data_IF_686127267576
#
_entry.id   IF_686127267576
#
_cell.length_a   1.000
_cell.length_b   1.000
_cell.length_c   1.000
_cell.angle_alpha   90.00
_cell.angle_beta   90.00
_cell.angle_gamma   90.00
#
_symmetry.space_group_name_H-M   'P 1'
#
loop_
_entity.id
_entity.type
_entity.pdbx_description
1 polymer ?
#
# COMPACT_ATOMS: atom_id res chain seq x y z
N UNK A 1 -25.96 13.68 -17.80
CA UNK A 1 -25.55 14.20 -16.34
C UNK A 1 -25.67 13.45 -15.39
N UNK A 2 -26.59 13.19 -14.76
CA UNK A 2 -27.26 12.62 -13.99
C UNK A 2 -26.76 11.11 -13.56
N UNK A 3 -26.59 10.18 -14.15
CA UNK A 3 -26.28 8.86 -14.10
C UNK A 3 -24.40 8.46 -13.51
N UNK A 4 -23.85 9.52 -14.23
CA UNK A 4 -22.21 9.64 -13.84
C UNK A 4 -21.94 10.39 -12.14
N UNK A 5 -23.41 11.49 -12.03
CA UNK A 5 -22.77 11.91 -10.82
C UNK A 5 -23.17 10.79 -9.72
N UNK A 6 -24.33 10.05 -9.69
CA UNK A 6 -24.76 9.42 -8.97
C UNK A 6 -24.13 8.02 -8.51
N UNK A 7 -23.18 7.85 -9.64
CA UNK A 7 -22.00 6.82 -9.63
C UNK A 7 -20.98 7.38 -8.64
N UNK A 8 -21.00 8.61 -8.61
CA UNK A 8 -19.64 9.10 -7.75
C UNK A 8 -20.30 9.54 -5.88
N UNK A 9 -21.10 9.79 -6.06
CA UNK A 9 -22.07 9.83 -4.84
C UNK A 9 -22.09 8.22 -3.92
N UNK A 10 -21.57 7.42 -4.14
CA UNK A 10 -21.59 5.92 -3.45
C UNK A 10 -19.84 5.36 -3.38
N UNK A 11 -19.10 6.04 -3.65
CA UNK A 11 -17.68 5.34 -4.05
C UNK A 11 -17.01 5.98 -2.67
N UNK A 12 -16.25 4.81 -1.73
CA UNK A 12 -15.40 5.56 -1.11
C UNK A 12 -14.02 5.60 -1.77
N UNK A 13 -13.73 6.64 -0.90
CA UNK A 13 -12.06 7.36 -2.04
C UNK A 13 -12.30 7.64 -3.75
N UNK A 14 -13.30 8.61 -4.11
CA UNK A 14 -13.80 8.83 -5.37
C UNK A 14 -12.73 8.68 -6.44
N UNK A 15 -11.32 9.57 -6.05
CA UNK A 15 -10.41 9.57 -6.75
C UNK A 15 -9.57 8.16 -6.94
N UNK A 16 -9.51 7.23 -6.10
CA UNK A 16 -9.10 6.45 -6.40
C UNK A 16 -9.79 5.27 -7.38
N UNK A 17 -11.15 5.68 -7.38
CA UNK A 17 -12.12 4.84 -8.22
C UNK A 17 -12.01 5.53 -9.72
N UNK A 18 -11.86 6.79 -9.77
CA UNK A 18 -11.44 7.27 -11.21
C UNK A 18 -10.42 6.84 -12.38
N UNK A 19 -11.19 8.09 -13.27
CA UNK A 19 -10.38 6.94 -14.45
C UNK A 19 -9.37 8.28 -14.94
N UNK A 20 -8.00 8.69 -15.10
CA UNK A 20 -7.31 9.60 -15.48
C UNK A 20 -6.25 9.59 -15.99
N UNK A 21 -5.41 9.77 -16.78
CA UNK A 21 -4.44 9.59 -17.52
C UNK A 21 -3.19 10.53 -16.70
N UNK A 22 -1.70 9.34 -16.59
CA UNK A 22 -0.90 10.39 -15.78
C UNK A 22 -0.63 11.70 -15.70
N UNK A 23 -0.41 12.17 -14.66
CA UNK A 23 -0.51 13.81 -14.81
C UNK A 23 -1.88 14.53 -14.57
N UNK A 24 -2.82 13.91 -14.70
CA UNK A 24 -4.01 14.99 -14.48
C UNK A 24 -4.92 14.19 -13.71
N UNK A 25 -4.41 13.91 -12.24
CA UNK A 25 -5.07 13.57 -10.60
C UNK A 25 -5.63 15.01 -10.83
N UNK A 26 -4.91 15.85 -10.22
CA UNK A 26 -5.65 17.10 -9.88
C UNK A 26 -6.61 17.88 -10.59
N UNK A 27 -6.22 17.83 -11.71
CA UNK A 27 -7.61 18.32 -12.72
C UNK A 27 -9.07 17.31 -12.76
N UNK A 28 -8.51 16.37 -12.31
CA UNK A 28 -9.68 15.27 -12.16
C UNK A 28 -10.27 15.40 -10.62
N UNK A 29 -9.40 15.87 -9.78
CA UNK A 29 -10.24 16.22 -8.36
C UNK A 29 -10.98 17.20 -8.20
N UNK A 30 -10.72 18.67 -9.81
CA UNK A 30 -11.17 19.60 -9.33
C UNK A 30 -12.64 19.37 -10.46
N UNK A 31 -12.48 18.42 -10.94
CA UNK A 31 -14.13 17.96 -11.56
C UNK A 31 -15.14 17.31 -10.46
N UNK A 32 -14.99 17.27 -9.83
CA UNK A 32 -15.75 16.58 -8.90
C UNK A 32 -16.78 17.96 -8.30
N UNK A 33 -18.39 17.62 -8.60
CA UNK A 33 -18.92 18.32 -8.38
C UNK A 33 -19.41 18.48 -7.14
N UNK A 34 -19.33 17.46 -6.02
CA UNK A 34 -19.72 17.80 -4.79
C UNK A 34 -19.05 17.96 -3.68
N UNK A 35 -18.97 19.38 -3.46
CA UNK A 35 -17.51 20.02 -2.29
C UNK A 35 -16.86 18.75 -1.77
N UNK A 36 -18.18 18.15 -0.92
CA UNK A 36 -17.41 16.60 0.20
C UNK A 36 -16.88 15.81 -0.58
N UNK A 37 -16.81 15.29 -1.26
CA UNK A 37 -16.60 14.54 -3.12
C UNK A 37 -15.21 14.93 -2.81
N UNK A 38 -15.40 16.24 -3.27
CA UNK A 38 -14.02 17.29 -4.28
C UNK A 38 -13.18 17.00 -2.64
N UNK A 39 -13.38 17.78 -1.75
CA UNK A 39 -12.66 17.43 -0.30
C UNK A 39 -11.84 15.96 0.28
N UNK A 40 -12.55 14.75 0.19
CA UNK A 40 -11.77 13.73 0.06
C UNK A 40 -11.45 13.58 -1.07
N UNK A 41 -11.36 13.44 -2.17
CA UNK A 41 -10.35 13.52 -3.52
C UNK A 41 -9.41 14.23 -3.29
N UNK A 42 -9.57 15.42 -2.55
CA UNK A 42 -8.33 16.47 -2.15
C UNK A 42 -7.28 15.24 -1.18
N UNK A 43 -8.02 15.28 -0.15
CA UNK A 43 -7.51 14.06 0.93
C UNK A 43 -6.63 13.06 0.29
N UNK A 44 -7.52 12.02 -0.80
CA UNK A 44 -6.41 11.26 -1.25
C UNK A 44 -5.69 11.42 -1.52
N UNK A 45 -5.27 12.92 -2.50
CA UNK A 45 -4.30 13.39 -3.77
C UNK A 45 -3.13 13.69 -2.26
N UNK A 46 -3.40 14.27 -1.39
CA UNK A 46 -2.58 14.79 -0.66
C UNK A 46 -1.79 13.46 -0.03
N UNK A 47 -2.53 12.15 0.13
CA UNK A 47 -2.04 11.12 0.95
C UNK A 47 -1.23 10.65 0.13
N UNK A 48 -1.40 9.95 -1.06
CA UNK A 48 -1.05 9.47 -2.25
C UNK A 48 0.77 10.02 -2.77
N UNK A 49 0.46 11.84 -2.76
CA UNK A 49 1.93 12.42 -2.68
C UNK A 49 2.51 12.34 -1.24
N UNK A 50 2.43 11.86 -0.37
CA UNK A 50 2.95 11.84 1.01
C UNK A 50 2.95 12.91 1.62
N UNK A 51 1.96 13.35 1.73
CA UNK A 51 1.63 15.08 2.26
C UNK A 51 0.17 14.54 3.45
N UNK A 52 0.83 13.61 4.37
CA UNK A 52 -0.01 13.35 5.57
C UNK A 52 -0.98 14.10 6.25
N UNK A 53 -0.06 15.18 6.84
CA UNK A 53 -0.93 16.63 7.76
C UNK A 53 -1.93 16.74 6.65
N UNK A 54 -2.15 17.33 5.23
CA UNK A 54 -2.42 17.84 4.64
C UNK A 54 -3.43 16.86 4.16
N UNK A 55 -3.62 16.02 3.84
CA UNK A 55 -4.44 14.48 4.21
C UNK A 55 -5.63 14.69 5.34
N UNK A 56 -5.13 14.77 6.71
CA UNK A 56 -5.99 14.67 7.72
C UNK A 56 -6.52 15.87 7.85
N UNK A 57 -5.87 17.11 7.86
CA UNK A 57 -6.86 18.29 7.57
C UNK A 57 -8.22 18.41 6.36
N UNK A 58 -8.01 17.65 5.71
CA UNK A 58 -9.08 17.85 4.45
C UNK A 58 -10.06 17.02 5.01
N UNK A 59 -9.93 15.95 5.69
CA UNK A 59 -10.40 14.59 6.11
C UNK A 59 -11.09 14.33 7.51
N UNK A 60 -10.62 14.44 8.53
CA UNK A 60 -10.59 14.91 9.67
C UNK A 60 -12.69 15.30 10.22
N UNK A 61 -12.98 16.30 9.44
CA UNK A 61 -14.37 16.56 10.08
C UNK A 61 -15.50 15.63 9.36
N UNK A 62 -15.37 14.63 8.26
CA UNK A 62 -16.01 13.33 8.03
C UNK A 62 -16.03 11.93 8.86
N UNK A 63 -14.80 12.18 9.53
CA UNK A 63 -15.11 11.25 10.56
C UNK A 63 -15.96 10.94 11.25
N UNK A 64 -16.85 12.34 11.86
CA UNK A 64 -18.06 12.20 12.46
C UNK A 64 -19.42 12.41 11.56
N UNK A 65 -19.01 11.72 10.11
CA UNK A 65 -20.10 12.25 9.14
C UNK A 65 -21.33 10.83 9.17
N UNK A 66 -22.76 11.05 9.20
CA UNK A 66 -24.10 10.52 9.43
C UNK A 66 -23.73 9.27 7.80
N UNK A 67 -23.03 10.36 7.21
CA UNK A 67 -23.10 9.54 5.64
C UNK A 67 -21.65 8.53 5.80
N UNK A 68 -22.18 7.15 5.37
CA UNK A 68 -21.12 6.22 5.75
C UNK A 68 -20.16 6.17 4.83
N UNK A 69 -20.62 6.61 3.37
CA UNK A 69 -19.42 6.94 2.66
C UNK A 69 -18.10 7.76 2.63
N UNK A 70 -18.71 8.42 3.60
CA UNK A 70 -17.83 10.00 3.51
C UNK A 70 -17.27 9.52 4.81
N UNK A 71 -17.47 8.86 6.09
CA UNK A 71 -17.19 8.61 7.35
C UNK A 71 -16.01 7.39 6.55
N UNK A 72 -16.25 6.13 6.27
CA UNK A 72 -15.61 5.18 5.72
C UNK A 72 -14.23 5.91 4.99
N UNK A 73 -14.30 7.12 3.83
CA UNK A 73 -13.11 7.28 3.26
C UNK A 73 -12.41 8.15 3.94
N UNK A 74 -13.10 9.04 4.84
CA UNK A 74 -12.21 9.56 6.09
C UNK A 74 -11.28 9.20 7.06
N UNK A 75 -11.95 7.89 7.47
CA UNK A 75 -10.94 6.84 8.56
C UNK A 75 -10.13 6.00 7.64
N UNK A 76 -10.50 5.77 6.28
CA UNK A 76 -9.21 4.63 5.90
C UNK A 76 -8.07 5.83 5.71
N UNK A 77 -7.74 7.29 4.98
CA UNK A 77 -7.02 7.89 4.73
C UNK A 77 -6.26 8.33 6.13
N UNK A 78 -7.11 8.56 7.47
CA UNK A 78 -7.00 8.96 8.91
C UNK A 78 -6.26 7.74 9.31
N UNK A 79 -6.44 6.40 9.14
CA UNK A 79 -6.12 5.25 9.27
C UNK A 79 -4.45 5.51 9.08
N UNK A 80 -3.86 5.67 8.05
CA UNK A 80 -2.81 5.55 7.21
C UNK A 80 -1.84 7.20 7.30
N UNK A 81 -2.71 8.41 7.12
CA UNK A 81 -2.02 9.52 7.75
C UNK A 81 -1.51 9.50 9.15
N UNK A 82 -1.99 9.05 9.74
CA UNK A 82 -1.59 8.44 11.30
C UNK A 82 -0.96 8.11 11.53
N UNK A 83 -0.84 6.81 11.09
CA UNK A 83 0.19 5.72 11.09
C UNK A 83 1.31 6.40 10.21
N UNK A 84 1.50 7.26 9.18
CA UNK A 84 2.95 7.47 8.73
C UNK A 84 3.52 8.63 9.63
N UNK A 85 2.31 9.23 10.50
CA UNK A 85 2.85 10.52 11.51
C UNK A 85 3.51 10.06 12.68
N UNK A 86 3.23 8.60 12.95
CA UNK A 86 3.76 8.43 14.21
C UNK A 86 2.47 8.33 15.03
N UNK A 87 1.13 8.48 15.10
CA UNK A 87 -0.09 9.03 15.72
C UNK A 87 -0.72 7.49 15.87
N UNK A 88 -0.04 6.76 15.99
CA UNK A 88 -0.32 5.20 16.51
C UNK A 88 -1.68 5.06 17.05
N UNK A 89 -2.06 5.59 18.03
CA UNK A 89 -3.41 5.80 18.76
C UNK A 89 -4.67 5.98 17.82
N UNK A 90 -4.33 7.50 17.26
CA UNK A 90 -5.16 8.25 16.43
C UNK A 90 -5.41 7.13 15.05
N UNK A 91 -5.05 6.35 14.49
CA UNK A 91 -4.84 5.59 13.27
C UNK A 91 -5.23 4.25 13.92
N UNK A 92 -4.89 3.45 15.45
CA UNK A 92 -6.10 2.63 15.87
C UNK A 92 -7.45 2.66 15.72
N UNK A 93 -7.67 4.40 16.01
CA UNK A 93 -9.29 4.33 16.73
C UNK A 93 -10.04 4.36 15.01
N UNK A 94 -9.09 5.10 14.43
CA UNK A 94 -10.28 5.43 13.08
C UNK A 94 -10.03 4.09 12.44
N UNK A 95 -9.12 3.04 12.32
CA UNK A 95 -9.20 2.02 12.10
C UNK A 95 -10.14 0.65 12.79
N UNK A 96 -10.60 1.07 13.93
CA UNK A 96 -11.37 0.09 14.76
C UNK A 96 -13.13 0.87 14.47
N UNK A 97 -12.93 1.93 14.17
CA UNK A 97 -14.38 2.49 13.55
C UNK A 97 -14.79 2.11 12.26
N UNK A 98 -14.07 2.24 11.42
CA UNK A 98 -14.20 1.56 9.68
C UNK A 98 -14.64 -0.18 10.46
N UNK A 99 -13.80 -0.74 11.33
CA UNK A 99 -14.77 -2.26 11.68
C UNK A 99 -15.79 -2.41 12.34
N UNK A 100 -16.39 -1.37 13.06
CA UNK A 100 -17.60 -1.25 13.28
C UNK A 100 -18.86 -0.72 12.80
N UNK A 101 -18.28 0.14 11.57
CA UNK A 101 -19.46 0.13 10.48
C UNK A 101 -19.75 -0.94 9.89
N UNK A 102 -18.44 -1.60 9.53
CA UNK A 102 -18.68 -2.91 8.92
C UNK A 102 -19.82 -3.93 9.64
N UNK A 103 -19.39 -3.88 10.74
CA UNK A 103 -20.55 -4.84 11.66
C UNK A 103 -21.95 -4.24 11.81
N UNK A 104 -22.04 -3.17 12.11
CA UNK A 104 -23.70 -3.02 12.11
C UNK A 104 -23.77 -2.93 10.74
N UNK A 105 -23.46 -2.57 9.43
CA UNK A 105 -24.04 -3.04 8.31
C UNK A 105 -24.50 -4.54 8.38
N UNK A 106 -23.52 -5.14 8.47
CA UNK A 106 -23.55 -6.75 8.03
C UNK A 106 -24.89 -7.56 9.54
N UNK A 107 -24.90 -6.74 10.34
CA UNK A 107 -25.82 -7.02 11.24
C UNK A 107 -27.15 -6.89 10.74
N UNK A 108 -27.68 -5.82 9.79
CA UNK A 108 -28.83 -5.06 9.58
C UNK A 108 -28.92 -5.72 7.90
N UNK A 109 -28.48 -6.63 7.42
CA UNK A 109 -28.10 -7.23 5.73
C UNK A 109 -28.98 -6.19 4.96
N UNK A 110 -28.70 -5.16 4.99
CA UNK A 110 -29.06 -4.52 4.29
C UNK A 110 -28.03 -3.96 3.17
N UNK A 111 -28.83 -3.46 1.71
CA UNK A 111 -27.90 -3.06 0.74
C UNK A 111 -26.21 -3.52 0.61
N UNK A 112 -26.25 -4.63 0.00
CA UNK A 112 -25.38 -5.26 -0.38
C UNK A 112 -23.84 -4.63 -1.62
N UNK A 113 -24.79 -3.23 -1.96
CA UNK A 113 -23.44 -1.78 -2.44
C UNK A 113 -22.69 -1.30 -1.09
N UNK A 114 -23.32 -1.18 0.06
CA UNK A 114 -22.91 -0.62 1.31
C UNK A 114 -22.23 -1.76 2.25
N UNK A 115 -22.31 -2.95 1.83
CA UNK A 115 -21.72 -3.36 2.80
C UNK A 115 -20.04 -4.24 1.81
N UNK A 116 -20.66 -3.66 0.55
CA UNK A 116 -19.47 -4.14 -0.53
C UNK A 116 -18.25 -3.11 -0.18
N UNK A 117 -18.75 -2.09 0.22
CA UNK A 117 -18.13 -0.81 0.76
C UNK A 117 -17.32 -0.89 2.25
N UNK A 118 -18.02 -1.52 2.80
CA UNK A 118 -17.52 -1.63 4.12
C UNK A 118 -16.48 -2.69 3.95
N UNK A 119 -16.56 -3.66 3.43
CA UNK A 119 -15.86 -4.76 3.25
C UNK A 119 -14.46 -4.60 2.85
N UNK A 120 -14.81 -3.41 1.49
CA UNK A 120 -13.72 -2.99 0.90
C UNK A 120 -12.84 -2.35 1.90
N UNK A 121 -13.30 -1.20 2.68
CA UNK A 121 -12.60 -0.19 3.39
C UNK A 121 -11.53 -1.03 4.36
N UNK A 122 -12.56 -1.65 5.32
CA UNK A 122 -11.86 -3.08 5.92
C UNK A 122 -10.76 -3.72 5.60
N UNK A 123 -10.99 -4.34 4.68
CA UNK A 123 -10.02 -5.17 4.04
C UNK A 123 -8.57 -4.22 3.53
N UNK A 124 -8.84 -3.02 2.95
CA UNK A 124 -7.56 -2.04 2.74
C UNK A 124 -7.05 -1.81 4.28
N UNK A 125 -7.58 -1.26 5.11
CA UNK A 125 -7.25 -0.94 6.50
C UNK A 125 -6.35 -1.60 7.16
N UNK A 126 -6.84 -3.04 6.67
CA UNK A 126 -6.37 -4.44 7.48
C UNK A 126 -4.92 -4.67 6.58
N UNK A 127 -5.21 -5.01 5.33
CA UNK A 127 -3.93 -5.68 4.45
C UNK A 127 -3.21 -4.89 4.16
N UNK A 128 -3.13 -3.53 3.97
CA UNK A 128 -1.70 -2.77 3.56
C UNK A 128 -0.58 -2.89 4.41
N UNK A 129 -1.18 -3.16 6.11
CA UNK A 129 -0.43 -2.79 7.14
C UNK A 129 -0.16 -4.46 7.76
N UNK A 130 -0.52 -5.52 6.48
CA UNK A 130 -0.30 -6.71 6.73
C UNK A 130 -0.94 -7.72 7.77
N UNK A 131 -2.35 -7.11 8.53
CA UNK A 131 -3.09 -7.41 8.64
C UNK A 131 -4.05 -9.06 8.19
N UNK A 132 -4.13 -10.06 8.01
CA UNK A 132 -5.21 -10.72 7.80
C UNK A 132 -6.31 -10.45 8.37
N UNK A 133 -7.72 -10.49 7.65
CA UNK A 133 -9.06 -10.34 7.83
C UNK A 133 -9.28 -11.27 9.58
N UNK A 134 -10.29 -10.85 10.25
CA UNK A 134 -10.67 -11.67 11.15
C UNK A 134 -11.44 -12.67 10.67
N UNK A 135 -11.41 -13.93 11.58
CA UNK A 135 -12.09 -15.28 11.28
C UNK A 135 -13.70 -15.10 11.46
N UNK A 136 -14.73 -15.42 10.12
CA UNK A 136 -15.76 -15.14 10.36
C UNK A 136 -15.93 -13.41 9.24
N UNK A 137 -15.20 -13.01 9.43
CA UNK A 137 -15.58 -11.67 8.05
C UNK A 137 -16.21 -12.44 6.96
N UNK A 138 -16.70 -11.81 6.34
CA UNK A 138 -17.16 -12.59 4.79
C UNK A 138 -16.24 -12.26 3.89
N UNK A 139 -15.96 -13.11 2.53
CA UNK A 139 -14.69 -13.02 1.93
C UNK A 139 -15.12 -11.95 0.91
N UNK A 140 -14.11 -10.77 0.55
CA UNK A 140 -14.38 -9.93 -0.23
C UNK A 140 -14.77 -10.15 -1.61
N UNK A 141 -14.24 -10.95 -1.69
CA UNK A 141 -14.64 -12.16 -3.75
C UNK A 141 -15.79 -11.98 -3.70
N UNK A 142 -16.96 -12.44 -2.91
CA UNK A 142 -18.10 -12.80 -2.90
C UNK A 142 -19.54 -11.33 -3.11
N UNK A 143 -18.35 -10.20 -2.72
CA UNK A 143 -18.92 -8.42 -3.43
C UNK A 143 -18.12 -7.91 -3.98
N UNK A 144 -16.78 -8.47 -4.88
CA UNK A 144 -16.85 -7.57 -5.88
C UNK A 144 -17.43 -6.92 -6.81
N UNK A 145 -18.59 -7.67 -7.33
CA UNK A 145 -19.86 -7.41 -8.28
C UNK A 145 -20.62 -6.15 -8.12
N UNK A 146 -21.01 -5.71 -6.43
CA UNK A 146 -21.22 -5.06 -5.88
C UNK A 146 -20.15 -3.95 -6.05
N UNK A 147 -18.65 -3.63 -6.03
CA UNK A 147 -17.83 -2.58 -5.77
C UNK A 147 -17.78 -1.61 -7.73
N UNK A 148 -17.87 -0.16 -7.84
CA UNK A 148 -17.48 0.72 -9.01
C UNK A 148 -16.21 -0.17 -9.39
N UNK A 149 -15.77 0.14 -10.77
CA UNK A 149 -14.77 -0.95 -11.50
C UNK A 149 -13.26 -0.35 -10.87
N UNK A 150 -13.03 0.81 -10.58
CA UNK A 150 -12.29 1.43 -10.12
C UNK A 150 -11.80 0.62 -8.35
N UNK A 151 -12.82 0.20 -8.20
CA UNK A 151 -12.55 -0.10 -6.30
C UNK A 151 -12.90 -1.76 -6.29
N UNK A 152 -13.25 -2.63 -7.52
CA UNK A 152 -12.96 -3.66 -7.43
C UNK A 152 -11.36 -4.15 -7.85
N UNK A 153 -11.00 -3.15 -8.78
CA UNK A 153 -9.85 -3.64 -9.25
C UNK A 153 -8.43 -3.41 -7.94
N UNK A 154 -9.02 -2.51 -7.29
CA UNK A 154 -8.34 -2.19 -6.05
C UNK A 154 -8.48 -3.19 -4.92
N UNK A 155 -9.69 -3.79 -4.74
CA UNK A 155 -9.85 -4.60 -4.12
C UNK A 155 -9.76 -5.96 -4.53
N UNK A 156 -9.05 -6.39 -6.01
CA UNK A 156 -8.63 -7.39 -6.29
C UNK A 156 -7.08 -7.32 -5.59
N UNK A 157 -6.42 -6.26 -6.13
CA UNK A 157 -5.00 -5.98 -5.35
C UNK A 157 -4.76 -6.22 -3.89
N UNK A 158 -5.82 -6.10 -3.34
CA UNK A 158 -6.04 -6.71 -1.73
C UNK A 158 -5.99 -8.31 -1.35
N UNK A 159 -6.94 -8.73 -2.39
CA UNK A 159 -6.94 -10.27 -2.64
C UNK A 159 -5.46 -10.93 -2.95
N UNK A 160 -4.80 -10.23 -3.66
CA UNK A 160 -3.66 -10.84 -4.19
C UNK A 160 -2.95 -10.93 -3.07
N UNK A 161 -2.85 -9.61 -2.55
CA UNK A 161 -2.07 -8.93 -1.14
C UNK A 161 -1.98 -10.42 0.22
N UNK A 162 -3.53 -10.52 0.28
CA UNK A 162 -3.72 -12.08 0.94
C UNK A 162 -3.28 -13.07 -0.10
N UNK A 163 -3.44 -13.51 -0.82
CA UNK A 163 -2.81 -14.23 -1.21
C UNK A 163 -1.16 -14.55 -1.31
N UNK A 164 0.14 -13.72 -1.25
CA UNK A 164 1.25 -12.97 -0.92
C UNK A 164 1.12 -13.36 0.41
N UNK A 165 0.47 -13.21 1.60
CA UNK A 165 0.52 -13.20 2.91
C UNK A 165 0.60 -14.32 3.19
N UNK A 166 -0.29 -15.40 2.33
CA UNK A 166 -0.55 -16.72 2.68
C UNK A 166 1.02 -17.82 2.16
N UNK A 167 1.69 -17.01 1.14
CA UNK A 167 2.79 -18.11 0.34
C UNK A 167 2.13 -18.50 -1.24
N UNK A 168 0.84 -18.05 -1.32
CA UNK A 168 0.13 -18.31 -2.53
C UNK A 168 1.09 -17.69 -3.66
N UNK A 169 2.06 -17.28 -3.79
CA UNK A 169 2.47 -16.46 -4.80
C UNK A 169 2.04 -16.50 -6.37
N UNK A 170 1.85 -17.42 -7.27
CA UNK A 170 1.87 -17.83 -7.97
C UNK A 170 0.20 -17.37 -8.59
N UNK A 171 -0.86 -17.76 -7.69
CA UNK A 171 -2.22 -17.03 -7.81
C UNK A 171 -1.42 -15.48 -7.33
N UNK A 172 -1.25 -15.18 -6.07
CA UNK A 172 -1.58 -13.78 -6.57
C UNK A 172 -0.91 -13.13 -8.03
N UNK A 173 -0.14 -13.78 -8.46
CA UNK A 173 0.58 -12.94 -9.95
C UNK A 173 -0.83 -13.10 -10.76
N UNK A 174 -1.28 -14.30 -10.93
CA UNK A 174 -2.34 -14.99 -11.90
C UNK A 174 -3.62 -14.01 -11.77
N UNK A 175 -3.91 -13.84 -10.34
CA UNK A 175 -5.15 -12.77 -9.97
C UNK A 175 -4.88 -11.43 -10.93
N UNK A 176 -3.92 -10.72 -10.03
CA UNK A 176 -3.53 -9.74 -10.43
C UNK A 176 -3.18 -9.02 -12.03
N UNK A 177 -2.27 -10.11 -12.81
CA UNK A 177 -1.83 -10.08 -13.84
C UNK A 177 -3.56 -9.94 -15.06
N UNK A 178 -4.57 -10.94 -14.96
CA UNK A 178 -5.63 -10.86 -15.07
C UNK A 178 -6.32 -9.93 -14.69
N UNK A 179 -6.47 -9.15 -14.24
CA UNK A 179 -7.26 -8.00 -13.60
C UNK A 179 -6.90 -6.69 -14.63
N UNK A 180 -5.16 -6.83 -14.40
CA UNK A 180 -4.34 -5.59 -15.61
C UNK A 180 -5.05 -5.73 -16.85
N UNK A 181 -5.08 -7.25 -17.38
CA UNK A 181 -5.08 -7.52 -18.57
C UNK A 181 -6.82 -7.25 -19.88
N UNK A 182 -7.97 -7.30 -18.39
CA UNK A 182 -9.30 -7.11 -18.55
C UNK A 182 -9.47 -6.05 -18.41
N UNK A 183 -8.46 -4.52 -18.11
CA UNK A 183 -8.92 -3.92 -17.80
C UNK A 183 -8.91 -2.58 -19.43
N UNK A 184 -9.73 -2.20 -19.78
CA UNK A 184 -10.19 -1.44 -20.84
C UNK A 184 -9.31 -0.04 -20.65
N UNK A 185 -9.83 0.81 -19.48
CA UNK A 185 -9.56 2.27 -19.09
C UNK A 185 -8.69 2.17 -18.07
N UNK A 186 -7.74 3.20 -18.03
CA UNK A 186 -6.49 3.96 -17.29
C UNK A 186 -7.20 3.99 -15.95
N UNK A 187 -7.30 3.36 -14.60
CA UNK A 187 -7.34 3.58 -13.67
C UNK A 187 -6.13 3.60 -12.62
N UNK A 188 -5.45 4.88 -12.34
CA UNK A 188 -3.99 4.82 -12.21
C UNK A 188 -3.53 4.24 -10.68
N UNK A 189 -4.27 4.97 -9.43
CA UNK A 189 -4.00 4.25 -8.43
C UNK A 189 -4.29 2.37 -7.87
N UNK A 190 -5.34 1.59 -8.95
CA UNK A 190 -5.69 0.36 -8.38
C UNK A 190 -4.51 -0.12 -9.50
N UNK A 191 -4.17 0.61 -10.66
CA UNK A 191 -2.67 -0.15 -11.38
C UNK A 191 -1.52 -0.19 -10.69
N UNK A 192 -1.53 0.95 -10.19
CA UNK A 192 -0.18 0.89 -9.69
C UNK A 192 0.02 -0.11 -8.50
N UNK A 193 -0.76 -0.12 -7.69
CA UNK A 193 -1.15 -0.97 -6.54
C UNK A 193 -0.78 -2.67 -7.40
N UNK A 194 -1.67 -3.19 -8.14
CA UNK A 194 -1.73 -4.00 -9.10
C UNK A 194 0.05 -4.44 -9.50
N UNK A 195 0.59 -3.27 -9.97
CA UNK A 195 1.82 -3.61 -10.13
C UNK A 195 2.50 -3.56 -9.43
N UNK A 196 2.26 -3.21 -8.01
CA UNK A 196 3.67 -3.74 -6.84
C UNK A 196 3.36 -5.09 -6.50
N UNK A 197 1.55 -5.73 -6.12
CA UNK A 197 1.56 -6.74 -5.55
C UNK A 197 1.89 -7.52 -6.92
N UNK A 198 2.12 -7.50 -8.30
CA UNK A 198 3.06 -8.46 -9.08
C UNK A 198 4.30 -8.35 -9.15
N UNK A 199 4.85 -7.04 -8.78
CA UNK A 199 6.30 -7.28 -8.66
C UNK A 199 6.97 -7.76 -7.16
N UNK A 200 6.33 -7.88 -6.27
CA UNK A 200 6.53 -8.66 -5.25
C UNK A 200 6.51 -10.15 -5.17
N UNK A 201 5.29 -10.56 -5.92
CA UNK A 201 5.33 -11.73 -6.24
C UNK A 201 6.58 -12.45 -6.95
N UNK A 202 6.68 -11.62 -8.17
CA UNK A 202 7.64 -11.92 -9.07
C UNK A 202 9.08 -12.09 -8.19
N UNK A 203 9.02 -11.12 -7.38
CA UNK A 203 10.33 -11.27 -6.57
C UNK A 203 10.77 -12.58 -5.90
N UNK A 204 9.40 -12.98 -5.41
CA UNK A 204 9.68 -14.61 -4.88
C UNK A 204 9.78 -14.97 -5.42
N UNK A 205 9.23 -15.01 -6.43
CA UNK A 205 9.43 -15.91 -7.28
C UNK A 205 10.96 -16.12 -8.39
N UNK A 206 12.00 -15.15 -7.67
CA UNK A 206 13.10 -14.89 -8.39
C UNK A 206 12.92 -14.69 -9.26
N UNK A 207 11.81 -13.79 -10.29
CA UNK A 207 11.89 -13.36 -11.75
C UNK A 207 12.23 -12.12 -11.36
N UNK A 208 13.52 -11.41 -11.28
CA UNK A 208 14.39 -10.21 -11.25
C UNK A 208 13.28 -8.85 -12.46
N UNK A 209 13.57 -9.68 -13.58
CA UNK A 209 13.17 -8.98 -14.92
C UNK A 209 11.69 -8.76 -15.10
N UNK A 210 11.04 -9.79 -14.28
CA UNK A 210 9.31 -9.57 -14.45
C UNK A 210 9.23 -8.50 -13.62
N UNK A 211 9.78 -8.46 -11.90
CA UNK A 211 9.94 -7.16 -10.94
C UNK A 211 10.27 -5.89 -11.58
N UNK A 212 11.42 -5.94 -12.17
CA UNK A 212 12.02 -4.73 -12.09
C UNK A 212 10.62 -4.00 -13.58
N UNK A 213 10.33 -4.85 -14.44
CA UNK A 213 9.48 -4.25 -15.41
C UNK A 213 8.16 -3.87 -14.45
N UNK A 214 7.60 -4.70 -13.94
CA UNK A 214 6.37 -4.24 -13.14
C UNK A 214 6.40 -2.94 -12.18
N UNK A 215 7.73 -2.91 -11.39
CA UNK A 215 7.48 -1.84 -10.57
C UNK A 215 8.41 -0.33 -11.67
N UNK A 216 8.92 -0.47 -13.16
CA UNK A 216 8.87 0.39 -13.74
C UNK A 216 7.38 1.01 -14.46
N UNK A 217 6.50 -0.16 -14.45
CA UNK A 217 5.52 0.45 -15.62
C UNK A 217 4.80 1.03 -14.47
N UNK A 218 4.41 0.42 -13.37
CA UNK A 218 3.68 1.08 -11.81
C UNK A 218 4.43 3.28 -11.61
N UNK A 219 5.55 2.57 -11.79
CA UNK A 219 6.36 3.75 -11.43
C UNK A 219 6.26 5.19 -12.60
N UNK A 220 6.29 4.65 -13.74
CA UNK A 220 5.49 5.65 -14.81
C UNK A 220 4.32 5.98 -14.88
N UNK A 221 3.93 5.39 -14.52
CA UNK A 221 1.96 6.00 -13.82
C UNK A 221 2.30 6.78 -13.05
N UNK A 222 2.78 6.32 -12.26
CA UNK A 222 2.75 7.47 -10.75
C UNK A 222 3.59 8.73 -10.64
N UNK A 223 4.72 8.58 -11.27
CA UNK A 223 5.79 9.77 -11.34
C UNK A 223 5.12 10.98 -11.69
N UNK A 224 4.45 11.08 -12.68
CA UNK A 224 3.92 12.32 -13.21
C UNK A 224 2.93 13.07 -12.20
N UNK A 225 2.05 12.64 -11.61
CA UNK A 225 1.02 12.94 -10.49
C UNK A 225 2.03 13.62 -9.19
N UNK A 226 3.23 12.51 -8.84
CA UNK A 226 4.25 12.31 -7.90
C UNK A 226 3.42 11.86 -6.52
N UNK A 227 2.80 10.34 -7.26
CA UNK A 227 2.25 9.49 -6.18
C UNK A 227 3.52 8.72 -5.19
N UNK A 228 4.16 8.95 -4.42
CA UNK A 228 4.71 7.70 -3.46
C UNK A 228 4.24 6.94 -2.85
N UNK A 229 3.52 7.08 -2.53
CA UNK A 229 2.81 6.48 -0.77
C UNK A 229 2.90 5.19 -1.61
N UNK A 230 2.31 4.30 -2.40
CA UNK A 230 2.57 2.96 -2.55
C UNK A 230 3.26 2.52 -2.73
N UNK A 231 4.65 3.02 -2.70
CA UNK A 231 6.09 2.47 -3.10
C UNK A 231 6.33 2.74 -1.61
N UNK A 232 6.11 3.67 -0.90
CA UNK A 232 6.67 3.45 0.56
C UNK A 232 5.66 2.19 1.31
N UNK A 233 4.85 2.07 1.03
CA UNK A 233 3.86 1.38 1.69
C UNK A 233 4.32 -0.27 1.72
N UNK A 234 4.53 -0.70 -0.09
CA UNK A 234 5.31 -1.87 -0.47
C UNK A 234 6.55 -2.12 -0.38
N UNK A 235 7.24 -0.64 0.11
CA UNK A 235 9.00 -0.89 -0.20
C UNK A 235 9.65 -2.30 0.50
N UNK A 236 9.27 -2.69 1.97
CA UNK A 236 9.74 -3.69 2.46
C UNK A 236 9.36 -5.07 1.19
N UNK A 237 8.31 -5.39 0.89
CA UNK A 237 7.68 -6.33 0.50
C UNK A 237 8.60 -6.22 -0.96
N UNK A 238 9.05 -5.20 -1.89
CA UNK A 238 9.33 -4.89 -3.30
C UNK A 238 11.02 -5.47 -3.10
N UNK A 239 11.64 -5.21 -1.92
CA UNK A 239 13.14 -6.03 -1.86
C UNK A 239 14.14 -5.46 -2.63
N UNK A 240 14.34 -4.07 -2.36
CA UNK A 240 15.70 -3.78 -3.44
C UNK A 240 15.18 -3.27 -4.27
N UNK A 241 14.00 -3.63 -4.99
CA UNK A 241 13.20 -3.30 -6.74
C UNK A 241 13.66 -2.07 -6.90
N UNK A 242 12.79 -1.03 -5.69
CA UNK A 242 13.34 0.32 -6.01
C UNK A 242 14.34 0.93 -6.13
N UNK A 243 15.38 0.47 -5.30
CA UNK A 243 16.63 1.13 -5.02
C UNK A 243 17.70 0.89 -6.30
N UNK A 244 16.90 -0.79 -6.80
CA UNK A 244 17.49 -1.15 -8.24
C UNK A 244 16.75 -0.39 -9.21
N UNK A 245 15.68 0.35 -9.50
CA UNK A 245 14.98 0.88 -10.26
C UNK A 245 15.46 2.82 -10.60
N UNK A 246 15.09 3.08 -9.50
CA UNK A 246 14.93 4.56 -9.15
C UNK A 246 15.93 5.15 -8.74
N UNK A 247 16.68 4.65 -7.47
CA UNK A 247 17.52 5.64 -7.44
C UNK A 247 18.97 6.20 -8.10
N UNK A 248 19.52 5.83 -8.94
CA UNK A 248 20.09 6.54 -9.85
C UNK A 248 19.49 6.93 -10.86
N UNK A 249 18.10 7.18 -11.30
CA UNK A 249 17.51 7.91 -12.23
C UNK A 249 16.83 9.09 -11.51
N UNK A 250 16.42 9.13 -10.57
CA UNK A 250 15.60 10.05 -9.98
C UNK A 250 16.21 10.28 -8.54
N UNK A 251 17.60 10.29 -8.22
CA UNK A 251 17.67 10.85 -6.58
C UNK A 251 17.21 11.06 -5.74
N UNK A 252 16.97 12.90 -5.85
CA UNK A 252 15.88 13.51 -5.06
C UNK A 252 14.60 13.12 -4.85
N UNK A 253 13.45 12.22 -5.54
CA UNK A 253 12.40 11.98 -5.63
C UNK A 253 12.62 10.18 -4.63
N UNK A 254 13.78 9.51 -4.98
CA UNK A 254 14.34 8.56 -3.93
C UNK A 254 14.41 8.89 -2.38
N UNK A 255 15.12 9.96 -2.31
CA UNK A 255 15.32 10.52 -1.49
C UNK A 255 13.91 10.67 -0.02
N UNK A 256 13.55 11.18 -0.80
CA UNK A 256 11.80 11.74 -0.65
C UNK A 256 11.21 10.31 -0.06
N UNK A 257 11.02 9.29 -0.94
CA UNK A 257 10.75 7.94 -0.54
C UNK A 257 11.13 7.39 0.49
N UNK A 258 12.58 7.36 0.64
CA UNK A 258 13.10 6.56 1.95
C UNK A 258 12.71 7.22 3.35
N UNK A 259 12.72 9.12 2.93
CA UNK A 259 11.91 9.55 4.30
C UNK A 259 10.95 9.17 4.66
N UNK A 260 9.83 8.97 3.80
CA UNK A 260 8.44 8.56 4.04
C UNK A 260 8.36 7.15 4.75
N UNK A 261 9.57 5.68 4.17
CA UNK A 261 9.74 4.84 4.19
C UNK A 261 10.06 4.47 6.07
N UNK A 262 11.34 5.07 6.27
CA UNK A 262 11.41 5.07 7.60
C UNK A 262 10.23 5.91 8.46
N UNK A 263 9.53 6.60 8.38
CA UNK A 263 8.15 7.23 8.64
C UNK A 263 7.12 6.24 8.99
N UNK A 264 6.43 5.45 7.88
CA UNK A 264 5.98 4.72 7.53
C UNK A 264 6.08 3.12 8.70
N UNK A 265 7.43 2.66 8.52
CA UNK A 265 8.13 1.63 9.02
C UNK A 265 8.07 2.00 10.74
N UNK A 266 7.93 3.41 11.15
CA UNK A 266 8.32 3.22 12.73
C UNK A 266 6.60 3.30 12.86
N UNK A 267 5.67 3.66 12.05
CA UNK A 267 4.19 3.62 12.08
C UNK A 267 4.19 2.04 12.56
N UNK A 268 4.29 1.01 11.48
CA UNK A 268 3.85 -0.39 11.46
C UNK A 268 4.73 -0.87 12.63
N UNK A 269 5.98 -1.02 13.03
CA UNK A 269 6.66 -0.98 14.43
C UNK A 269 5.64 -1.05 15.48
N UNK A 270 4.92 -0.11 15.94
CA UNK A 270 4.24 0.52 16.74
C UNK A 270 3.14 0.02 17.34
N UNK A 271 2.52 -1.06 15.68
CA UNK A 271 1.14 -1.63 15.90
C UNK A 271 1.47 -2.90 15.77
N UNK A 272 2.36 -3.93 15.25
CA UNK A 272 3.08 -5.13 15.24
C UNK A 272 4.14 -5.25 16.08
N UNK A 273 4.50 -4.61 16.82
CA UNK A 273 5.57 -4.69 17.69
C UNK A 273 5.96 -3.94 19.17
N UNK A 274 4.59 -3.20 19.90
CA UNK A 274 4.42 -2.35 20.67
C UNK A 274 5.92 -2.65 22.10
N UNK A 275 6.02 -3.64 22.11
CA UNK A 275 7.04 -3.84 23.46
C UNK A 275 8.54 -3.52 22.62
N UNK A 276 8.47 -3.27 21.48
CA UNK A 276 10.00 -3.07 20.65
C UNK A 276 10.36 -1.61 21.38
N UNK A 277 11.39 -1.26 21.88
CA UNK A 277 11.98 0.08 22.50
C UNK A 277 12.26 0.80 20.70
N UNK A 278 13.38 -0.30 20.30
CA UNK A 278 13.56 0.49 18.69
C UNK A 278 13.10 -0.46 17.70
N UNK A 279 12.87 0.23 17.02
CA UNK A 279 12.34 -0.72 15.15
C UNK A 279 13.81 -0.58 14.72
N UNK A 280 13.74 -1.73 13.67
CA UNK A 280 14.88 -2.60 13.27
C UNK A 280 15.33 -1.18 12.18
N UNK A 281 14.00 -0.40 11.50
CA UNK A 281 14.01 0.64 10.47
C UNK A 281 14.90 2.12 11.36
N UNK A 282 15.51 1.73 12.42
CA UNK A 282 15.78 3.04 13.59
C UNK A 282 17.32 2.33 13.70
N UNK A 283 17.96 1.22 13.36
CA UNK A 283 18.83 0.54 12.85
C UNK A 283 19.39 -0.11 11.79
N UNK A 284 18.58 0.04 10.56
CA UNK A 284 18.99 -0.50 9.27
C UNK A 284 18.45 0.75 8.63
N UNK A 285 19.48 1.04 7.42
CA UNK A 285 18.76 1.98 6.61
C UNK A 285 18.33 0.96 5.25
N UNK A 286 16.97 2.00 4.62
CA UNK A 286 16.05 1.44 3.40
C UNK A 286 16.98 0.32 2.90
N UNK A 287 18.07 0.72 2.27
CA UNK A 287 18.95 -0.46 1.58
C UNK A 287 19.45 -1.33 2.25
N UNK A 288 19.89 -1.04 3.31
CA UNK A 288 20.74 -2.52 4.27
C UNK A 288 19.35 -2.90 4.84
N UNK A 289 17.83 -2.79 5.24
CA UNK A 289 16.72 -3.22 5.17
C UNK A 289 16.29 -4.23 3.80
N UNK A 290 16.26 -3.68 2.81
CA UNK A 290 16.12 -4.54 1.45
C UNK A 290 17.16 -5.45 1.26
N UNK A 291 18.50 -5.64 1.64
CA UNK A 291 19.63 -6.13 1.58
C UNK A 291 19.42 -7.46 2.88
N UNK A 292 18.84 -7.15 4.18
CA UNK A 292 18.30 -7.78 4.84
C UNK A 292 17.43 -9.00 4.69
N UNK A 293 16.72 -8.45 3.69
CA UNK A 293 15.21 -9.21 3.49
C UNK A 293 15.39 -10.45 2.51
N UNK A 294 16.08 -9.95 1.35
CA UNK A 294 16.73 -10.62 0.52
C UNK A 294 17.85 -12.06 1.23
N UNK A 295 18.69 -11.47 1.91
CA UNK A 295 19.39 -12.60 2.92
C UNK A 295 18.83 -13.18 3.58
N UNK A 296 17.37 -12.91 4.42
CA UNK A 296 16.68 -13.76 4.80
C UNK A 296 16.18 -15.08 4.18
N UNK A 297 16.06 -14.65 2.75
CA UNK A 297 15.36 -15.02 1.65
C UNK A 297 16.30 -16.64 1.18
N UNK A 298 17.54 -16.44 1.58
CA UNK A 298 18.51 -17.42 1.33
C UNK A 298 19.13 -17.11 -0.57
N UNK A 299 18.92 -15.75 -0.43
CA UNK A 299 19.70 -15.19 -1.43
C UNK A 299 21.09 -14.96 -1.32
N UNK A 300 22.03 -15.50 -2.25
CA UNK A 300 23.36 -15.32 -2.26
C UNK A 300 23.86 -13.84 -2.20
N UNK A 301 24.69 -13.21 -1.73
CA UNK A 301 25.57 -11.95 -2.21
C UNK A 301 25.89 -12.21 -3.67
N UNK A 302 26.26 -12.63 -4.67
CA UNK A 302 25.77 -12.34 -5.90
C UNK A 302 24.85 -12.20 -6.75
N UNK A 303 23.71 -12.96 -6.15
CA UNK A 303 22.27 -12.42 -6.18
C UNK A 303 21.77 -10.61 -6.32
N UNK A 304 21.91 -11.02 -4.78
CA UNK A 304 22.10 -9.42 -3.70
C UNK A 304 22.38 -8.18 -4.71
N UNK A 305 23.94 -8.84 -5.24
CA UNK A 305 24.60 -7.91 -5.89
C UNK A 305 24.16 -7.51 -7.37
N UNK A 306 23.87 -8.22 -8.34
CA UNK A 306 23.05 -8.30 -9.45
C UNK A 306 21.70 -7.52 -9.29
N UNK A 307 21.08 -7.78 -8.52
CA UNK A 307 19.36 -7.53 -8.29
C UNK A 307 19.95 -6.00 -7.94
N UNK A 308 20.67 -5.51 -7.12
CA UNK A 308 20.61 -3.86 -6.64
C UNK A 308 21.59 -3.62 -7.50
N UNK A 309 22.62 -4.06 -8.44
CA UNK A 309 23.24 -2.94 -8.83
C UNK A 309 24.73 -2.70 -8.52
N UNK A 310 25.09 -3.66 -7.45
CA UNK A 310 26.15 -3.73 -6.40
C UNK A 310 27.09 -4.48 -6.39
N UNK A 311 28.08 -4.28 -6.74
CA UNK A 311 29.00 -5.34 -6.62
C UNK A 311 29.36 -6.67 -5.40
N UNK A 312 29.57 -7.67 -5.29
CA UNK A 312 29.62 -8.61 -4.33
C UNK A 312 30.66 -8.45 -2.88
N UNK A 313 31.51 -7.96 -3.07
CA UNK A 313 32.47 -7.43 -1.77
C UNK A 313 31.24 -5.93 -1.38
N UNK A 314 30.61 -5.36 -1.86
CA UNK A 314 29.87 -4.31 -1.32
C UNK A 314 28.45 -4.66 -0.42
N UNK A 315 28.12 -5.93 -1.02
CA UNK A 315 27.07 -6.67 -0.46
C UNK A 315 27.51 -7.34 0.84
N UNK A 316 28.87 -8.19 0.35
CA UNK A 316 29.26 -8.72 2.10
C UNK A 316 29.67 -7.86 2.94
N UNK A 317 30.01 -6.14 2.79
CA UNK A 317 29.98 -5.23 3.44
C UNK A 317 29.13 -4.58 4.05
N UNK A 318 27.88 -4.69 3.76
CA UNK A 318 26.45 -4.09 4.06
C UNK A 318 25.93 -5.66 5.16
N UNK A 319 26.17 -6.80 4.77
CA UNK A 319 26.02 -7.72 4.99
C UNK A 319 26.30 -7.76 6.89
N UNK A 320 27.68 -7.37 6.74
CA UNK A 320 28.77 -7.54 8.00
C UNK A 320 28.58 -6.14 8.78
N UNK A 321 27.66 -5.09 8.44
CA UNK A 321 27.42 -3.95 9.02
C UNK A 321 26.01 -4.30 9.46
N UNK A 322 24.86 -5.15 9.12
CA UNK A 322 24.06 -5.30 9.06
C UNK A 322 24.16 -6.40 10.53
N UNK A 323 24.85 -7.08 10.52
CA UNK A 323 24.64 -8.32 11.68
C UNK A 323 25.16 -7.71 12.50
N UNK A 324 26.73 -6.64 12.61
CA UNK A 324 26.89 -5.60 14.16
C UNK A 324 26.09 -4.69 14.34
N UNK A 325 25.17 -4.26 13.27
CA UNK A 325 24.31 -3.04 13.55
C UNK A 325 22.90 -4.06 14.81
N UNK A 326 22.46 -5.17 14.22
CA UNK A 326 21.48 -6.03 14.76
C UNK A 326 22.11 -7.00 16.03
N UNK A 327 23.45 -6.66 16.41
CA UNK A 327 24.11 -7.45 17.44
C UNK A 327 23.98 -8.96 17.09
N UNK A 328 23.42 -9.49 15.80
CA UNK A 328 23.71 -10.87 15.80
C UNK A 328 25.14 -11.56 15.12
N UNK A 329 25.53 -12.80 15.10
CA UNK A 329 26.56 -13.38 14.79
C UNK A 329 26.46 -13.99 13.69
N UNK A 330 25.28 -14.63 12.89
CA UNK A 330 24.75 -15.14 12.06
C UNK A 330 23.65 -14.84 10.99
N UNK A 331 24.19 -14.74 9.34
CA UNK A 331 22.92 -14.54 8.69
C UNK A 331 21.66 -14.67 9.11
N UNK A 332 21.68 -16.34 9.29
CA UNK A 332 20.37 -16.78 9.46
C UNK A 332 19.95 -16.30 10.84
N UNK A 333 20.01 -15.72 11.55
CA UNK A 333 19.81 -14.95 12.41
C UNK A 333 18.71 -13.90 12.17
N UNK A 334 18.96 -13.08 11.14
CA UNK A 334 18.29 -11.76 10.38
C UNK A 334 17.26 -12.17 10.67
N UNK A 335 16.39 -12.97 9.61
CA UNK A 335 14.97 -13.45 9.74
C UNK A 335 14.21 -13.56 11.23
N UNK A 336 14.77 -13.38 12.54
CA UNK A 336 14.78 -13.25 13.75
C UNK A 336 13.72 -11.70 13.89
N UNK A 337 14.43 -10.89 13.01
CA UNK A 337 14.45 -9.18 13.08
C UNK A 337 13.31 -8.99 11.94
N UNK A 338 13.54 -9.35 10.60
CA UNK A 338 13.06 -8.90 9.81
C UNK A 338 11.32 -10.03 9.08
N UNK A 339 11.30 -10.57 9.76
CA UNK A 339 10.14 -11.59 9.60
C UNK A 339 8.98 -11.80 10.21
N UNK A 340 8.88 -10.63 11.20
CA UNK A 340 7.90 -10.41 12.00
C UNK A 340 6.64 -9.46 11.57
#
# INVERSE_FOLDING_TARGET
SSAASDVYKRQVLPLMGSTFLPGKAEETVKQFEDPKLQEIAWGELYFFRAQAESCIQSVEKYQTSEDPILRLSADMLSTFANFTLGNGKEAQMARKDVAQILRKYLEKEEDLETIASCLFAYYVTSVLIHILPEEGTPPLDRYLSYLPVGQRLFAISMLGHVAYLKGEYARAQGMVQTAMAMTEKIYPFPMIYLYCVAAMCQINQKDQEGARQSVTEGWEMARKDKFLEPFIEYHGLLQGVLEASIRKSEPEVYKKLVDGVIAFSRGWMKIHNPQMQKAVTDLLTPLEYSIAMLACRDWTNQEIGEHLGLSVNTVKHYVSGILEKLHIDKREKIKEFVNQ
#
